data_IF_659571824003
#
_entry.id   IF_659571824003
#
_cell.length_a   1.000
_cell.length_b   1.000
_cell.length_c   1.000
_cell.angle_alpha   90.00
_cell.angle_beta   90.00
_cell.angle_gamma   90.00
#
_symmetry.space_group_name_H-M   'P 1'
#
loop_
_entity.id
_entity.type
_entity.pdbx_description
1 polymer ?
#
# COMPACT_ATOMS: atom_id res chain seq x y z
N UNK A 1 -13.47 -42.41 12.42
CA UNK A 1 -12.75 -41.25 12.86
C UNK A 1 -11.61 -41.23 11.78
N UNK A 2 -11.51 -40.49 10.66
CA UNK A 2 -10.02 -40.86 9.71
C UNK A 2 -9.15 -40.54 10.49
N UNK A 3 -7.85 -41.05 10.14
CA UNK A 3 -6.52 -40.57 10.56
C UNK A 3 -5.40 -39.99 9.06
N UNK A 4 -6.26 -39.85 8.09
CA UNK A 4 -5.81 -39.68 6.77
C UNK A 4 -5.85 -38.21 6.63
N UNK A 5 -4.47 -37.38 6.27
CA UNK A 5 -4.37 -35.77 6.48
C UNK A 5 -4.05 -35.66 4.87
N UNK A 6 -4.30 -34.48 4.67
CA UNK A 6 -3.86 -33.88 2.36
C UNK A 6 -3.71 -32.36 3.17
N UNK A 7 -2.58 -32.11 3.11
CA UNK A 7 -1.96 -30.72 3.40
C UNK A 7 -2.35 -30.17 4.97
N UNK A 8 -2.13 -31.28 6.11
CA UNK A 8 -2.05 -30.59 6.89
C UNK A 8 -3.99 -31.03 7.55
N UNK A 9 -4.66 -31.32 6.73
CA UNK A 9 -6.34 -31.01 6.94
C UNK A 9 -6.76 -32.62 7.01
N UNK A 10 -7.62 -33.15 7.78
CA UNK A 10 -8.20 -34.39 7.56
C UNK A 10 -8.87 -34.53 6.30
N UNK A 11 -8.56 -35.45 5.78
CA UNK A 11 -9.21 -36.21 4.37
C UNK A 11 -10.31 -36.63 4.56
N UNK A 12 -11.53 -36.32 4.44
CA UNK A 12 -13.22 -36.29 4.35
C UNK A 12 -13.64 -37.56 3.97
N UNK A 13 -14.60 -38.30 4.66
CA UNK A 13 -15.17 -39.47 3.82
C UNK A 13 -16.87 -39.86 4.61
N UNK A 14 -16.83 -41.24 4.06
CA UNK A 14 -18.75 -40.82 4.11
C UNK A 14 -18.81 -41.12 6.04
N UNK A 15 -17.75 -41.80 6.58
CA UNK A 15 -18.07 -42.40 7.54
C UNK A 15 -17.20 -41.45 8.52
N UNK A 16 -17.25 -40.36 8.58
CA UNK A 16 -15.95 -39.39 10.05
C UNK A 16 -17.38 -38.92 10.80
N UNK A 17 -18.35 -38.72 10.49
CA UNK A 17 -19.75 -38.40 11.69
C UNK A 17 -19.31 -37.31 11.88
N UNK A 18 -18.98 -36.15 10.78
CA UNK A 18 -19.11 -34.74 11.26
C UNK A 18 -20.15 -33.95 10.68
N UNK A 19 -20.15 -32.85 11.29
CA UNK A 19 -21.42 -32.11 10.73
C UNK A 19 -20.92 -30.57 10.46
N UNK A 20 -21.15 -30.41 9.29
CA UNK A 20 -20.87 -29.36 8.34
C UNK A 20 -21.98 -28.02 8.73
N UNK A 21 -21.89 -26.87 9.85
CA UNK A 21 -22.70 -25.87 9.88
C UNK A 21 -22.03 -24.80 8.86
N UNK A 22 -23.24 -24.30 8.48
CA UNK A 22 -23.21 -22.84 7.67
C UNK A 22 -23.10 -21.82 8.73
N UNK A 23 -22.49 -20.88 8.54
CA UNK A 23 -22.25 -19.45 9.35
C UNK A 23 -23.87 -18.48 8.74
N UNK A 24 -24.69 -18.52 9.17
CA UNK A 24 -25.71 -17.12 8.63
C UNK A 24 -25.12 -15.80 7.67
N UNK A 25 -25.63 -15.42 6.68
CA UNK A 25 -26.86 -15.61 6.51
C UNK A 25 -27.73 -16.32 4.95
N UNK A 26 -28.47 -17.67 5.48
CA UNK A 26 -28.82 -17.97 4.54
C UNK A 26 -31.00 -17.17 4.53
N UNK A 27 -30.41 -16.39 3.87
CA UNK A 27 -32.04 -15.75 4.02
C UNK A 27 -32.93 -16.20 3.20
N UNK A 28 -34.46 -17.26 3.75
CA UNK A 28 -35.04 -17.63 2.89
C UNK A 28 -36.68 -16.65 3.40
N UNK A 29 -37.28 -17.09 2.59
CA UNK A 29 -39.04 -16.02 2.63
C UNK A 29 -39.31 -16.96 3.16
N UNK A 30 -40.00 -16.55 4.65
CA UNK A 30 -40.73 -17.41 6.06
C UNK A 30 -42.04 -16.45 5.26
N UNK A 31 -43.07 -17.35 5.22
CA UNK A 31 -44.52 -17.10 5.10
C UNK A 31 -45.16 -16.49 6.21
N UNK A 32 -45.80 -15.27 6.21
CA UNK A 32 -46.43 -14.57 7.44
C UNK A 32 -47.94 -14.12 6.99
N UNK A 33 -48.97 -14.01 7.92
CA UNK A 33 -50.03 -13.26 7.22
C UNK A 33 -50.21 -11.77 6.45
N UNK A 34 -48.76 -11.06 6.93
CA UNK A 34 -48.48 -9.88 6.12
C UNK A 34 -47.79 -9.95 5.50
N UNK A 35 -47.52 -11.29 4.50
CA UNK A 35 -46.65 -11.48 3.21
C UNK A 35 -45.00 -12.30 3.64
N UNK A 36 -44.48 -12.77 2.97
CA UNK A 36 -43.49 -13.45 3.32
C UNK A 36 -41.89 -12.66 3.70
N UNK A 37 -41.26 -12.85 4.97
CA UNK A 37 -40.54 -11.99 5.63
C UNK A 37 -39.12 -12.56 5.79
N UNK A 38 -37.93 -11.89 5.00
CA UNK A 38 -36.91 -13.00 4.88
C UNK A 38 -36.28 -13.27 6.37
N UNK A 39 -35.96 -13.77 6.48
CA UNK A 39 -35.18 -14.85 8.00
C UNK A 39 -34.09 -15.37 7.64
N UNK A 40 -32.57 -15.33 7.92
CA UNK A 40 -31.68 -15.59 8.09
C UNK A 40 -31.77 -16.93 9.08
N UNK A 41 -31.70 -17.92 8.41
CA UNK A 41 -30.98 -19.50 8.65
C UNK A 41 -29.84 -19.82 9.24
N UNK A 42 -29.62 -20.86 9.76
CA UNK A 42 -28.59 -21.83 9.73
C UNK A 42 -28.56 -23.12 9.44
N UNK A 43 -27.94 -23.57 8.58
CA UNK A 43 -27.74 -24.65 8.00
C UNK A 43 -27.13 -26.05 8.33
N UNK A 44 -27.35 -27.19 8.21
CA UNK A 44 -26.33 -28.32 8.64
C UNK A 44 -26.44 -29.39 7.62
N UNK A 45 -25.58 -30.31 7.31
CA UNK A 45 -24.84 -30.96 6.37
C UNK A 45 -24.28 -32.30 7.10
N UNK A 46 -24.55 -33.59 7.09
CA UNK A 46 -23.74 -34.47 7.84
C UNK A 46 -22.58 -35.35 6.93
N UNK A 47 -21.84 -35.75 6.92
CA UNK A 47 -20.82 -36.80 6.33
C UNK A 47 -21.83 -38.05 5.87
N UNK A 48 -22.48 -38.36 6.77
CA UNK A 48 -22.98 -39.60 6.58
C UNK A 48 -23.90 -39.49 5.13
N UNK A 49 -24.15 -38.50 4.87
CA UNK A 49 -24.74 -37.96 3.87
C UNK A 49 -24.08 -37.79 2.51
N UNK A 50 -23.09 -37.99 2.28
CA UNK A 50 -21.92 -37.86 1.52
C UNK A 50 -22.75 -39.00 -0.30
N UNK A 51 -22.61 -38.23 -1.03
CA UNK A 51 -23.18 -38.75 -2.73
C UNK A 51 -21.74 -38.45 -3.54
N UNK A 52 -22.08 -39.38 -4.25
CA UNK A 52 -20.65 -38.68 -5.39
C UNK A 52 -19.48 -38.95 -4.87
N UNK A 53 -19.42 -39.45 -4.29
CA UNK A 53 -17.71 -40.17 -3.16
C UNK A 53 -16.97 -41.21 -4.25
N UNK A 54 -15.42 -41.83 -3.83
CA UNK A 54 -15.02 -42.53 -4.58
C UNK A 54 -15.67 -43.51 -4.46
N UNK A 55 -14.96 -44.15 -5.63
CA UNK A 55 -15.90 -45.55 -5.56
C UNK A 55 -14.77 -47.06 -5.78
N UNK A 56 -13.27 -46.64 -5.88
CA UNK A 56 -12.54 -47.52 -5.78
C UNK A 56 -11.69 -47.52 -4.31
N UNK A 57 -11.36 -46.44 -3.92
CA UNK A 57 -10.62 -45.76 -2.69
C UNK A 57 -11.63 -45.85 -1.59
N UNK A 58 -11.11 -46.36 -0.28
CA UNK A 58 -12.18 -45.99 0.57
C UNK A 58 -10.71 -45.65 1.97
N UNK A 59 -11.15 -44.56 2.73
CA UNK A 59 -10.46 -44.82 4.01
C UNK A 59 -11.66 -45.66 5.28
N UNK A 60 -11.14 -46.02 5.56
CA UNK A 60 -11.91 -46.95 6.95
C UNK A 60 -13.49 -47.22 6.49
N UNK A 61 -12.91 -48.25 4.95
CA UNK A 61 -13.87 -48.64 4.81
C UNK A 61 -15.25 -47.79 4.29
N UNK A 62 -14.47 -46.48 3.94
CA UNK A 62 -16.14 -45.71 3.61
C UNK A 62 -15.33 -44.94 2.26
N UNK A 63 -16.14 -44.32 1.47
CA UNK A 63 -15.72 -43.51 0.14
C UNK A 63 -15.66 -42.06 0.93
N UNK A 64 -14.44 -41.85 0.14
CA UNK A 64 -13.38 -40.48 0.51
C UNK A 64 -14.50 -39.29 -0.56
N UNK A 65 -14.56 -38.36 0.43
CA UNK A 65 -15.42 -36.85 -0.50
C UNK A 65 -14.35 -36.75 -1.32
N UNK A 66 -14.53 -36.16 -2.72
CA UNK A 66 -13.73 -35.67 -3.56
C UNK A 66 -14.79 -34.38 -4.37
N UNK A 67 -13.29 -33.22 -5.28
CA UNK A 67 -13.73 -31.85 -5.74
C UNK A 67 -15.16 -32.47 -6.44
N UNK A 68 -15.69 -33.50 -6.75
CA UNK A 68 -16.96 -34.07 -7.63
C UNK A 68 -18.20 -34.23 -6.51
N UNK A 69 -17.28 -34.36 -5.35
CA UNK A 69 -19.27 -34.71 -4.30
C UNK A 69 -19.78 -34.08 -3.73
N UNK A 70 -21.01 -33.98 -3.38
CA UNK A 70 -22.28 -33.56 -2.46
C UNK A 70 -22.27 -34.36 -1.00
N UNK A 71 -22.89 -33.49 -0.53
CA UNK A 71 -23.75 -34.22 0.16
C UNK A 71 -24.99 -33.89 0.25
N UNK A 72 -25.95 -35.08 0.09
CA UNK A 72 -27.28 -34.72 -0.61
C UNK A 72 -28.15 -33.90 -0.35
N UNK A 73 -28.16 -33.53 0.94
CA UNK A 73 -29.13 -33.07 1.87
C UNK A 73 -28.56 -31.87 3.11
N UNK A 74 -28.90 -30.88 2.94
CA UNK A 74 -28.38 -30.19 4.05
C UNK A 74 -29.85 -29.53 4.93
N UNK A 75 -30.17 -29.04 5.80
CA UNK A 75 -31.41 -29.18 7.13
C UNK A 75 -31.11 -27.42 7.95
N UNK A 76 -31.99 -27.35 8.26
CA UNK A 76 -32.59 -25.62 8.57
C UNK A 76 -32.91 -24.81 8.42
N UNK A 77 -33.52 -24.66 7.11
CA UNK A 77 -34.14 -23.59 6.13
C UNK A 77 -35.57 -24.04 6.04
N UNK A 78 -36.43 -25.33 6.42
CA UNK A 78 -37.25 -25.78 6.15
C UNK A 78 -38.48 -24.48 6.63
N UNK A 79 -38.68 -24.08 7.63
CA UNK A 79 -39.27 -22.89 8.09
C UNK A 79 -39.43 -21.73 7.24
N UNK A 80 -38.38 -21.43 5.92
CA UNK A 80 -38.57 -20.59 4.98
C UNK A 80 -38.92 -21.53 3.90
N UNK A 81 -39.83 -21.78 3.85
CA UNK A 81 -41.29 -22.90 2.99
C UNK A 81 -41.46 -21.84 1.59
N UNK A 82 -41.09 -20.58 1.49
CA UNK A 82 -41.33 -20.18 -0.16
C UNK A 82 -39.76 -19.92 -0.41
N UNK A 83 -38.96 -20.67 -0.31
CA UNK A 83 -37.51 -20.48 -0.31
C UNK A 83 -36.43 -19.50 -0.09
N UNK A 84 -34.83 -19.34 -0.21
CA UNK A 84 -34.20 -18.71 -0.51
C UNK A 84 -34.41 -17.64 -1.03
N UNK A 85 -34.06 -16.25 -0.68
CA UNK A 85 -33.87 -14.66 -1.09
C UNK A 85 -33.85 -14.79 -2.78
N UNK A 86 -32.24 -15.63 -3.01
CA UNK A 86 -31.53 -15.54 -4.01
C UNK A 86 -31.93 -17.10 -4.79
N UNK A 87 -31.92 -18.49 -4.02
CA UNK A 87 -31.29 -19.46 -4.47
C UNK A 87 -32.84 -19.92 -4.99
N UNK A 88 -33.96 -19.24 -4.27
CA UNK A 88 -35.62 -19.86 -4.21
C UNK A 88 -35.17 -21.57 -3.88
N UNK A 89 -34.44 -22.03 -3.04
CA UNK A 89 -35.06 -23.26 -2.57
C UNK A 89 -35.21 -23.64 -1.24
N UNK A 90 -35.41 -24.99 -1.13
CA UNK A 90 -35.96 -24.91 0.65
C UNK A 90 -35.21 -26.77 0.80
N UNK A 91 -34.21 -26.35 1.84
CA UNK A 91 -33.00 -27.63 1.43
C UNK A 91 -32.07 -27.60 0.15
N UNK A 92 -31.28 -28.31 0.18
CA UNK A 92 -30.37 -28.40 -0.80
C UNK A 92 -29.34 -29.78 -0.60
N UNK A 93 -28.51 -29.36 -1.41
CA UNK A 93 -26.53 -30.02 -1.22
C UNK A 93 -25.94 -29.27 -1.04
N UNK A 94 -24.66 -30.08 0.16
CA UNK A 94 -23.58 -28.82 -0.03
C UNK A 94 -22.34 -29.74 -0.95
N UNK A 95 -22.21 -28.76 -1.23
CA UNK A 95 -20.58 -28.85 -1.97
C UNK A 95 -19.40 -28.18 -1.57
N UNK A 96 -18.36 -28.93 -2.09
CA UNK A 96 -16.97 -28.24 -1.72
C UNK A 96 -16.45 -27.65 -2.71
N UNK A 97 -16.42 -25.89 -2.35
CA UNK A 97 -15.53 -24.99 -2.72
C UNK A 97 -14.08 -24.92 -3.32
N UNK A 98 -13.96 -26.32 -2.32
CA UNK A 98 -12.20 -26.51 -2.57
C UNK A 98 -12.19 -27.53 -1.79
N UNK A 99 -10.57 -27.97 -2.53
CA UNK A 99 -10.33 -29.50 -2.84
C UNK A 99 -8.96 -29.65 -2.20
N UNK A 100 -8.24 -30.75 -1.84
CA UNK A 100 -6.75 -30.50 -2.00
C UNK A 100 -5.82 -30.82 -3.65
N UNK A 101 -5.10 -30.01 -3.75
CA UNK A 101 -4.16 -29.28 -5.26
C UNK A 101 -3.48 -30.35 -5.45
N UNK A 102 -2.40 -31.25 -4.52
CA UNK A 102 -1.72 -31.92 -4.99
C UNK A 102 -2.09 -33.57 -4.57
N UNK A 103 -2.99 -33.45 -3.33
CA UNK A 103 -3.59 -35.13 -2.85
C UNK A 103 -4.75 -35.48 -4.06
N UNK A 104 -4.56 -36.49 -4.70
CA UNK A 104 -6.31 -36.65 -5.56
C UNK A 104 -6.40 -38.59 -5.25
N UNK A 105 -7.76 -38.48 -5.14
CA UNK A 105 -7.94 -40.07 -5.49
C UNK A 105 -9.25 -39.54 -6.43
N UNK A 106 -8.92 -40.78 -7.15
CA UNK A 106 -9.17 -41.29 -8.26
C UNK A 106 -9.60 -39.79 -9.33
N UNK A 107 -8.26 -39.70 -9.36
CA UNK A 107 -7.21 -38.23 -10.10
C UNK A 107 -8.38 -36.65 -9.93
N UNK A 108 -9.34 -36.69 -9.07
CA UNK A 108 -10.07 -35.72 -8.10
C UNK A 108 -9.54 -35.04 -6.70
N UNK A 109 -9.10 -34.12 -6.57
CA UNK A 109 -8.68 -33.81 -5.22
C UNK A 109 -9.47 -34.28 -4.11
N UNK A 110 -8.89 -34.63 -3.16
CA UNK A 110 -9.77 -34.66 -1.99
C UNK A 110 -10.49 -33.61 -1.04
N UNK A 111 -11.51 -33.81 -0.49
CA UNK A 111 -12.25 -32.85 0.15
C UNK A 111 -11.18 -33.07 1.14
N UNK A 112 -11.30 -31.67 2.10
CA UNK A 112 -10.75 -31.99 3.39
C UNK A 112 -11.47 -31.05 4.43
N UNK A 113 -11.71 -31.31 6.01
CA UNK A 113 -12.02 -30.34 6.81
C UNK A 113 -11.51 -29.09 7.07
N UNK A 114 -12.50 -28.36 6.94
CA UNK A 114 -12.33 -26.62 6.90
C UNK A 114 -12.34 -26.31 5.43
N UNK A 115 -12.35 -26.98 4.16
CA UNK A 115 -12.30 -26.55 3.04
C UNK A 115 -13.73 -25.98 3.14
N UNK A 116 -13.76 -24.95 1.96
CA UNK A 116 -14.83 -23.95 1.95
C UNK A 116 -15.88 -24.78 1.38
N UNK A 117 -16.80 -24.74 1.48
CA UNK A 117 -18.79 -25.37 1.04
C UNK A 117 -19.51 -24.60 0.79
N UNK A 118 -20.70 -25.07 -0.26
CA UNK A 118 -21.26 -24.07 -0.43
C UNK A 118 -23.07 -24.99 -0.51
N UNK A 119 -23.92 -23.99 0.51
CA UNK A 119 -25.00 -25.08 0.95
C UNK A 119 -26.16 -24.07 -0.08
N UNK A 120 -26.79 -25.30 -0.49
CA UNK A 120 -27.86 -24.52 -1.13
C UNK A 120 -28.41 -23.84 -2.51
N UNK A 121 -26.70 -23.60 -2.82
CA UNK A 121 -26.19 -23.02 -3.93
C UNK A 121 -26.04 -21.31 -3.41
N UNK A 122 -25.90 -20.83 -2.19
CA UNK A 122 -25.57 -20.29 -1.09
C UNK A 122 -23.69 -19.97 -1.03
N UNK A 123 -23.73 -18.74 -1.24
CA UNK A 123 -21.82 -18.28 -0.73
C UNK A 123 -21.63 -18.92 0.60
N UNK A 124 -20.10 -19.10 0.50
CA UNK A 124 -19.46 -19.90 0.87
C UNK A 124 -19.62 -19.98 2.58
N UNK A 125 -19.78 -21.15 3.27
CA UNK A 125 -20.29 -21.01 4.44
C UNK A 125 -19.11 -21.39 5.36
N UNK A 126 -17.53 -21.35 5.10
CA UNK A 126 -16.26 -21.33 5.82
C UNK A 126 -15.93 -20.06 5.27
N UNK A 127 -15.82 -19.20 6.58
CA UNK A 127 -15.37 -17.99 6.63
C UNK A 127 -14.28 -17.77 5.51
N UNK A 128 -14.11 -17.60 4.71
CA UNK A 128 -12.83 -17.66 3.29
C UNK A 128 -11.40 -18.62 4.14
N UNK A 129 -11.19 -20.16 3.16
CA UNK A 129 -10.08 -20.06 3.07
C UNK A 129 -9.41 -18.89 2.19
N UNK A 130 -8.87 -17.86 2.05
CA UNK A 130 -8.00 -17.50 1.87
C UNK A 130 -6.73 -18.43 1.63
N UNK A 131 -6.66 -18.10 -0.11
CA UNK A 131 -5.15 -18.70 -0.22
C UNK A 131 -4.18 -18.29 0.80
N UNK A 132 -3.67 -18.21 1.18
CA UNK A 132 -3.08 -16.85 2.36
C UNK A 132 -2.90 -15.95 1.24
N UNK A 133 -3.11 -15.49 0.38
CA UNK A 133 -2.50 -14.97 -0.56
C UNK A 133 -3.55 -13.00 -1.06
N UNK A 134 -3.01 -12.47 -0.68
CA UNK A 134 -3.50 -10.74 -1.39
C UNK A 134 -4.04 -10.77 -2.83
N UNK A 135 -3.57 -12.37 -3.53
CA UNK A 135 -3.76 -11.95 -5.24
C UNK A 135 -2.76 -10.87 -5.79
N UNK A 136 -1.40 -10.58 -5.11
CA UNK A 136 -0.21 -9.63 -5.05
C UNK A 136 0.56 -10.80 -6.07
N UNK A 137 1.41 -10.27 -7.21
CA UNK A 137 2.36 -11.03 -7.53
C UNK A 137 3.76 -9.82 -7.58
N UNK A 138 4.89 -10.51 -7.63
CA UNK A 138 6.08 -9.31 -8.23
C UNK A 138 6.69 -10.46 -9.04
N UNK A 139 7.56 -9.89 -10.17
CA UNK A 139 7.96 -10.42 -10.97
C UNK A 139 7.22 -11.14 -12.30
N UNK A 140 6.17 -10.69 -11.97
CA UNK A 140 4.92 -11.99 -13.20
C UNK A 140 4.26 -10.63 -14.43
N UNK A 141 4.60 -9.48 -14.11
CA UNK A 141 3.66 -8.45 -14.48
C UNK A 141 4.93 -7.99 -16.44
N UNK A 142 5.04 -8.71 -16.28
CA UNK A 142 5.92 -8.76 -18.22
C UNK A 142 7.06 -9.44 -17.95
N UNK A 143 7.13 -9.90 -19.57
CA UNK A 143 8.03 -11.58 -19.75
C UNK A 143 9.53 -11.10 -19.37
N UNK A 144 10.23 -11.67 -19.17
CA UNK A 144 11.29 -11.22 -18.79
C UNK A 144 12.21 -10.95 -20.05
N UNK A 145 12.84 -10.00 -20.15
CA UNK A 145 13.74 -9.81 -21.05
C UNK A 145 14.97 -10.17 -21.25
N UNK A 146 15.33 -11.38 -20.30
CA UNK A 146 16.74 -11.49 -19.91
C UNK A 146 16.53 -13.36 -20.80
N UNK A 147 15.86 -13.95 -19.90
CA UNK A 147 15.95 -15.61 -20.44
C UNK A 147 14.84 -15.50 -20.93
N UNK A 148 13.82 -15.12 -21.60
CA UNK A 148 12.22 -14.86 -22.14
C UNK A 148 11.54 -16.31 -21.79
N UNK A 149 11.65 -16.27 -20.70
CA UNK A 149 11.00 -17.75 -19.67
C UNK A 149 9.70 -17.03 -19.62
N UNK A 150 8.33 -17.63 -19.28
CA UNK A 150 7.01 -17.58 -19.12
C UNK A 150 7.37 -16.74 -17.59
N UNK A 151 6.10 -15.36 -17.25
CA UNK A 151 6.09 -15.00 -16.43
C UNK A 151 5.78 -15.53 -15.09
N UNK A 152 5.22 -16.97 -15.26
CA UNK A 152 5.22 -17.68 -13.87
C UNK A 152 6.29 -18.34 -12.82
N UNK A 153 7.79 -18.13 -14.05
CA UNK A 153 8.79 -18.58 -13.77
C UNK A 153 9.67 -17.65 -12.32
N UNK A 154 8.87 -16.41 -12.92
CA UNK A 154 9.88 -15.68 -12.13
C UNK A 154 9.01 -14.90 -10.84
N UNK A 155 7.79 -15.03 -10.90
CA UNK A 155 6.87 -15.07 -9.91
C UNK A 155 6.85 -15.39 -8.30
N UNK A 156 6.86 -13.95 -7.65
CA UNK A 156 6.63 -14.53 -6.35
C UNK A 156 5.25 -13.76 -5.67
N UNK A 157 4.65 -15.11 -5.25
CA UNK A 157 3.30 -14.29 -4.63
C UNK A 157 4.09 -13.57 -2.83
N UNK A 158 2.69 -12.95 -3.00
CA UNK A 158 2.20 -12.21 -1.37
C UNK A 158 1.98 -13.57 -0.65
N UNK A 159 1.93 -13.67 0.19
CA UNK A 159 1.41 -14.54 1.21
C UNK A 159 0.94 -14.05 2.55
N UNK A 160 0.23 -14.92 3.37
CA UNK A 160 -0.42 -14.10 4.75
C UNK A 160 1.24 -14.43 5.74
N UNK A 161 2.09 -15.08 5.39
CA UNK A 161 3.39 -14.87 6.69
C UNK A 161 4.36 -13.75 6.18
N UNK A 162 4.74 -13.36 4.58
CA UNK A 162 5.31 -12.46 5.36
C UNK A 162 4.51 -10.94 5.38
N UNK A 163 3.03 -11.22 4.96
CA UNK A 163 2.26 -9.68 5.85
C UNK A 163 2.24 -9.73 7.34
N UNK A 164 2.13 -10.90 8.16
CA UNK A 164 1.82 -11.47 9.51
C UNK A 164 3.24 -10.72 9.84
N UNK A 165 4.63 -10.94 9.19
CA UNK A 165 6.21 -10.74 9.82
C UNK A 165 5.87 -9.13 9.91
N UNK A 166 5.73 -8.55 8.51
CA UNK A 166 5.48 -7.31 8.38
C UNK A 166 4.51 -6.20 9.00
N UNK A 167 3.28 -6.91 9.71
CA UNK A 167 2.31 -6.09 10.87
C UNK A 167 3.77 -5.98 12.11
N UNK A 168 4.14 -7.60 12.42
CA UNK A 168 5.04 -7.07 13.50
C UNK A 168 6.35 -5.87 13.43
N UNK A 169 6.82 -5.47 12.38
CA UNK A 169 7.74 -4.42 12.07
C UNK A 169 6.87 -3.23 11.91
N UNK A 170 5.52 -3.19 11.31
CA UNK A 170 4.90 -1.76 10.94
C UNK A 170 4.37 -1.58 12.91
N UNK A 171 4.15 -2.34 13.82
CA UNK A 171 3.91 -1.94 14.99
C UNK A 171 5.05 -1.45 15.68
N UNK A 172 6.32 -1.63 15.52
CA UNK A 172 7.44 -1.53 16.19
C UNK A 172 7.39 0.08 15.37
N UNK A 173 7.52 0.23 14.32
CA UNK A 173 7.32 1.73 13.44
C UNK A 173 6.33 2.83 13.63
N UNK A 174 4.90 1.94 14.30
CA UNK A 174 4.30 2.63 14.71
C UNK A 174 4.13 3.46 16.50
N UNK A 175 4.76 2.56 17.06
CA UNK A 175 5.45 2.44 18.68
C UNK A 175 6.28 3.71 18.60
N UNK A 176 7.47 3.64 17.71
CA UNK A 176 8.38 4.65 17.48
C UNK A 176 7.89 5.90 17.11
N UNK A 177 6.63 6.18 16.53
CA UNK A 177 6.21 7.13 15.21
C UNK A 177 5.69 8.04 16.28
N UNK A 178 4.33 7.60 17.35
CA UNK A 178 3.89 8.02 18.25
C UNK A 178 4.56 9.24 19.28
N UNK A 179 5.90 8.62 19.13
CA UNK A 179 6.97 9.95 20.19
C UNK A 179 7.06 10.55 19.25
N UNK A 180 7.37 10.87 18.34
CA UNK A 180 7.36 12.25 17.05
C UNK A 180 6.17 12.84 16.73
N UNK A 181 5.13 11.96 16.49
CA UNK A 181 3.56 12.19 15.93
C UNK A 181 3.48 13.86 16.33
N UNK A 182 3.33 14.19 17.43
CA UNK A 182 2.96 15.55 18.29
C UNK A 182 3.91 16.92 17.65
N UNK A 183 5.68 15.96 17.73
CA UNK A 183 6.11 17.36 17.27
C UNK A 183 5.87 17.87 15.83
N UNK A 184 6.13 16.42 14.80
CA UNK A 184 5.40 16.61 13.86
C UNK A 184 4.60 17.44 13.40
N UNK A 185 3.46 17.21 13.71
CA UNK A 185 2.03 17.84 13.52
C UNK A 185 1.99 19.50 14.48
N UNK A 186 2.78 19.48 14.68
CA UNK A 186 3.26 21.43 15.12
C UNK A 186 4.05 21.58 14.70
N UNK A 187 5.04 20.85 14.01
CA UNK A 187 6.30 21.54 12.99
C UNK A 187 5.17 21.87 11.62
N UNK A 188 4.76 21.01 11.28
CA UNK A 188 3.72 21.14 10.24
C UNK A 188 2.46 22.65 10.39
N UNK A 189 1.83 22.43 11.59
CA UNK A 189 1.25 23.84 12.06
C UNK A 189 1.78 24.85 11.61
N UNK A 190 2.87 25.24 12.27
CA UNK A 190 4.01 26.10 12.46
C UNK A 190 4.48 26.75 10.68
N UNK A 191 4.54 25.84 10.53
CA UNK A 191 4.82 26.13 8.86
C UNK A 191 3.64 26.46 7.78
N UNK A 192 2.44 26.37 8.29
CA UNK A 192 1.56 26.97 7.49
C UNK A 192 1.23 28.46 8.35
N UNK A 193 1.52 28.56 9.44
CA UNK A 193 1.23 29.76 10.24
C UNK A 193 2.78 30.76 9.88
N UNK A 194 3.49 30.56 9.77
CA UNK A 194 4.60 31.33 9.28
C UNK A 194 3.97 31.36 7.68
N UNK A 195 3.68 30.71 6.56
CA UNK A 195 3.12 31.01 5.60
C UNK A 195 2.68 32.01 5.20
N UNK A 196 1.13 32.06 6.00
CA UNK A 196 -0.11 32.56 6.22
C UNK A 196 0.27 34.04 6.35
N UNK A 197 1.36 34.04 8.13
CA UNK A 197 1.77 35.82 7.91
C UNK A 197 2.64 36.08 7.16
N UNK A 198 3.66 35.54 6.60
CA UNK A 198 4.33 36.11 5.43
C UNK A 198 3.12 36.28 4.57
N UNK A 199 2.35 35.87 3.94
CA UNK A 199 1.45 36.40 2.62
C UNK A 199 0.59 37.68 3.10
N UNK A 200 0.19 38.07 4.43
CA UNK A 200 -0.01 38.91 4.72
C UNK A 200 0.62 40.00 4.37
N UNK A 201 2.32 39.85 4.78
CA UNK A 201 3.16 40.95 4.95
C UNK A 201 3.84 41.47 3.35
N UNK A 202 3.35 40.03 2.37
CA UNK A 202 4.04 40.01 1.03
C UNK A 202 2.57 40.67 0.19
N UNK A 203 1.47 40.97 0.43
CA UNK A 203 0.87 41.35 -0.38
C UNK A 203 0.71 42.96 -0.20
N UNK A 204 0.89 43.62 1.70
CA UNK A 204 1.33 44.79 1.89
C UNK A 204 2.94 45.28 0.95
N UNK A 205 3.51 44.50 0.52
CA UNK A 205 4.67 45.04 -0.22
C UNK A 205 4.43 44.67 -1.70
N UNK A 206 3.97 44.44 -2.56
CA UNK A 206 3.30 44.15 -3.29
C UNK A 206 2.34 45.67 -4.02
N UNK A 207 1.27 46.03 -2.85
CA UNK A 207 0.09 46.93 -2.88
C UNK A 207 1.58 47.99 -3.10
N UNK A 208 2.34 48.22 -1.94
CA UNK A 208 3.29 49.54 -2.15
C UNK A 208 4.16 49.32 -2.96
N UNK A 209 4.40 48.27 -3.47
CA UNK A 209 5.63 48.39 -4.84
C UNK A 209 4.92 48.42 -6.04
N UNK A 210 3.53 48.62 -6.18
CA UNK A 210 2.82 48.95 -7.57
C UNK A 210 2.90 50.63 -6.96
N UNK A 211 2.80 51.10 -6.07
CA UNK A 211 2.42 52.80 -5.78
C UNK A 211 3.99 53.19 -5.98
N UNK A 212 5.36 52.26 -5.75
CA UNK A 212 6.63 52.95 -5.98
C UNK A 212 6.98 53.19 -7.16
N UNK A 213 6.43 51.81 -7.93
CA UNK A 213 5.94 52.14 -9.56
C UNK A 213 5.95 52.80 -10.28
N UNK A 214 4.34 53.55 -9.83
CA UNK A 214 4.02 54.74 -10.73
C UNK A 214 4.61 56.16 -10.16
N UNK A 215 5.30 56.46 -8.71
CA UNK A 215 5.95 57.36 -8.22
C UNK A 215 7.33 57.30 -9.03
N UNK A 216 7.64 56.18 -9.28
CA UNK A 216 9.24 55.95 -10.30
C UNK A 216 9.00 56.86 -12.01
N UNK A 217 7.91 56.22 -12.27
CA UNK A 217 7.43 56.76 -13.76
C UNK A 217 7.36 58.03 -13.60
N UNK A 218 6.64 58.90 -12.59
CA UNK A 218 6.23 60.13 -12.39
C UNK A 218 7.42 61.02 -12.58
N UNK A 219 8.72 60.74 -11.77
CA UNK A 219 9.84 60.70 -11.17
C UNK A 219 10.66 60.62 -12.60
N UNK A 220 10.71 59.48 -13.40
CA UNK A 220 11.17 59.53 -14.61
C UNK A 220 10.94 60.41 -15.24
N UNK A 221 9.35 60.95 -15.57
CA UNK A 221 8.87 61.60 -16.52
C UNK A 221 8.98 63.15 -16.11
N UNK A 222 9.13 63.43 -15.09
CA UNK A 222 9.63 65.00 -14.41
C UNK A 222 11.15 65.27 -15.07
N UNK A 223 12.04 63.70 -14.42
CA UNK A 223 13.58 64.23 -14.96
C UNK A 223 13.72 64.68 -16.77
N UNK A 224 12.65 63.81 -17.16
CA UNK A 224 12.88 63.87 -18.68
C UNK A 224 12.38 65.15 -19.50
N UNK A 225 11.89 66.05 -19.06
CA UNK A 225 10.63 67.37 -18.95
C UNK A 225 11.69 68.19 -18.41
N UNK A 226 12.31 67.94 -17.08
CA UNK A 226 13.64 68.85 -16.73
C UNK A 226 14.82 69.21 -17.59
N UNK A 227 15.31 68.01 -18.11
CA UNK A 227 16.39 67.66 -19.13
C UNK A 227 16.25 68.68 -20.44
N UNK A 228 15.14 68.11 -21.03
CA UNK A 228 15.06 68.92 -22.15
C UNK A 228 14.02 70.81 -22.32
N UNK A 229 13.93 71.19 -21.00
CA UNK A 229 13.71 72.33 -20.70
C UNK A 229 14.22 73.52 -21.06
N UNK A 230 14.03 74.55 -21.29
CA UNK A 230 14.13 76.01 -21.69
C UNK A 230 14.77 76.65 -20.62
N UNK A 231 15.69 77.62 -20.37
CA UNK A 231 16.39 77.62 -18.68
C UNK A 231 16.39 78.64 -17.94
N UNK A 232 14.32 79.17 -18.55
CA UNK A 232 14.01 79.46 -17.34
C UNK A 232 12.80 79.06 -16.95
N UNK A 233 12.56 77.91 -17.14
CA UNK A 233 11.40 76.57 -16.99
C UNK A 233 12.31 75.22 -15.82
N UNK A 234 13.50 75.48 -15.77
CA UNK A 234 14.64 74.89 -15.15
C UNK A 234 14.06 74.80 -14.00
N UNK A 235 14.19 75.58 -13.01
CA UNK A 235 14.13 75.70 -11.60
C UNK A 235 12.68 75.17 -11.08
N UNK A 236 11.55 75.62 -11.78
CA UNK A 236 10.14 75.29 -11.08
C UNK A 236 10.02 73.25 -11.73
N UNK A 237 10.70 72.94 -12.90
CA UNK A 237 10.46 71.48 -13.39
C UNK A 237 12.07 70.92 -12.24
N UNK A 238 12.78 71.22 -11.92
CA UNK A 238 13.63 71.18 -10.77
C UNK A 238 12.76 70.36 -9.35
N UNK A 239 12.07 71.72 -9.38
CA UNK A 239 11.31 71.16 -7.85
C UNK A 239 10.43 70.21 -8.10
N UNK A 240 9.74 69.79 -9.36
CA UNK A 240 8.64 68.60 -9.50
C UNK A 240 9.61 67.39 -9.52
N UNK A 241 10.71 67.37 -10.10
CA UNK A 241 11.46 66.29 -10.34
C UNK A 241 12.24 65.36 -8.64
N UNK A 242 12.38 66.69 -8.12
CA UNK A 242 13.17 66.75 -6.59
C UNK A 242 11.69 66.27 -5.96
N UNK A 243 10.98 66.38 -5.89
CA UNK A 243 9.74 66.17 -4.98
C UNK A 243 9.08 64.82 -5.57
N UNK A 244 8.84 64.49 -6.91
CA UNK A 244 8.99 62.79 -7.15
C UNK A 244 9.64 61.96 -6.62
N UNK A 245 10.87 62.35 -7.10
CA UNK A 245 12.35 62.12 -6.42
C UNK A 245 12.30 61.33 -4.40
N UNK A 246 11.74 62.27 -4.02
CA UNK A 246 11.52 62.39 -3.10
C UNK A 246 10.63 61.33 -2.06
N UNK A 247 9.78 61.16 -2.75
CA UNK A 247 7.98 60.29 -2.54
C UNK A 247 8.60 59.17 -2.95
N UNK A 248 9.07 58.54 -4.35
CA UNK A 248 9.39 57.64 -4.53
C UNK A 248 10.55 56.49 -3.37
N UNK A 249 11.67 57.66 -3.06
CA UNK A 249 12.54 57.37 -1.56
C UNK A 249 12.16 56.54 -0.48
N UNK A 250 10.88 57.77 0.00
CA UNK A 250 10.06 57.81 1.13
C UNK A 250 9.58 56.15 1.27
N UNK A 251 8.53 56.05 -0.22
CA UNK A 251 8.08 54.70 -0.52
C UNK A 251 8.98 53.45 -0.98
N UNK A 252 10.21 53.67 -1.99
CA UNK A 252 11.56 52.42 -1.18
C UNK A 252 11.81 52.03 0.66
N UNK A 253 11.62 53.05 1.07
CA UNK A 253 12.15 53.27 2.50
C UNK A 253 10.93 52.20 3.66
N UNK A 254 9.82 52.56 2.68
CA UNK A 254 8.52 51.83 3.45
C UNK A 254 8.33 50.69 3.35
N UNK A 255 8.82 49.91 1.83
CA UNK A 255 8.90 48.54 1.32
C UNK A 255 10.11 48.01 2.45
N UNK A 256 11.16 48.58 2.44
CA UNK A 256 12.19 47.99 2.94
C UNK A 256 12.08 47.70 4.59
N UNK A 257 11.27 48.72 4.93
CA UNK A 257 10.66 48.77 6.74
C UNK A 257 9.73 46.89 6.55
N UNK A 258 8.64 47.30 5.38
CA UNK A 258 8.02 45.59 5.51
C UNK A 258 8.53 44.61 5.63
N UNK A 259 9.60 44.68 4.61
CA UNK A 259 10.43 43.25 4.45
C UNK A 259 11.13 42.99 5.62
N UNK A 260 11.57 44.16 6.15
CA UNK A 260 12.02 43.72 7.92
C UNK A 260 11.40 43.09 9.07
N UNK A 261 9.77 43.99 8.68
CA UNK A 261 8.94 43.31 9.69
C UNK A 261 8.78 41.53 9.15
N UNK A 262 8.80 41.38 7.73
CA UNK A 262 8.30 39.87 7.70
C UNK A 262 9.34 39.32 8.26
N UNK A 263 10.73 39.32 8.02
CA UNK A 263 11.74 38.75 8.80
C UNK A 263 11.58 38.56 10.11
N UNK A 264 11.17 39.59 10.89
CA UNK A 264 11.24 39.65 12.50
C UNK A 264 9.93 38.75 12.50
N UNK A 265 8.98 38.85 11.77
CA UNK A 265 7.43 38.07 11.98
C UNK A 265 7.36 36.77 11.93
N UNK A 266 8.83 35.98 11.02
CA UNK A 266 9.08 34.98 10.93
C UNK A 266 10.13 33.74 11.53
N UNK A 267 11.26 35.09 12.26
CA UNK A 267 12.13 34.70 13.12
C UNK A 267 11.67 33.29 14.22
N UNK A 268 10.77 33.62 14.85
CA UNK A 268 10.26 33.24 16.29
C UNK A 268 9.97 31.66 15.54
N UNK A 269 9.02 31.69 14.67
CA UNK A 269 8.84 30.43 13.87
C UNK A 269 9.95 29.79 13.24
N UNK A 270 10.90 30.01 12.74
CA UNK A 270 12.02 29.53 12.18
C UNK A 270 12.75 29.12 13.34
N UNK A 271 13.00 29.50 14.69
CA UNK A 271 13.47 29.20 15.56
C UNK A 271 12.81 27.73 16.13
N UNK A 272 11.61 27.90 16.03
CA UNK A 272 10.56 26.57 16.83
C UNK A 272 10.82 25.78 15.80
N UNK A 273 10.92 26.05 15.01
CA UNK A 273 11.10 24.69 13.57
C UNK A 273 12.18 24.23 13.37
N UNK A 274 13.47 24.97 14.17
CA UNK A 274 14.92 24.11 13.97
C UNK A 274 14.64 23.65 15.43
N UNK A 275 14.25 24.18 16.37
CA UNK A 275 14.28 23.33 18.04
C UNK A 275 13.51 21.96 18.08
N UNK A 276 12.32 22.19 17.00
CA UNK A 276 11.58 20.65 16.60
C UNK A 276 12.24 19.74 15.85
N UNK A 277 13.02 20.14 15.09
CA UNK A 277 14.11 19.15 14.23
C UNK A 277 15.05 18.56 15.07
N UNK A 278 15.52 19.57 15.61
CA UNK A 278 16.93 19.01 16.69
C UNK A 278 16.51 17.85 17.75
N UNK A 279 14.93 18.17 18.05
CA UNK A 279 14.72 17.06 18.91
C UNK A 279 14.58 15.66 18.25
N UNK A 280 13.54 16.04 16.76
CA UNK A 280 13.27 15.37 15.95
C UNK A 280 14.53 13.78 15.76
N UNK A 281 16.33 14.64 15.18
CA UNK A 281 16.91 14.12 15.37
C UNK A 281 17.05 13.14 16.41
N UNK A 282 16.93 13.95 17.48
CA UNK A 282 17.44 12.86 18.66
C UNK A 282 16.90 11.76 19.12
N UNK A 283 15.42 12.38 18.42
CA UNK A 283 14.54 10.40 18.59
C UNK A 283 14.59 9.82 17.84
N UNK A 284 15.96 9.90 16.35
CA UNK A 284 15.90 8.99 15.16
C UNK A 284 14.81 8.99 14.60
N UNK A 285 14.63 9.65 13.75
CA UNK A 285 13.15 9.91 13.04
C UNK A 285 13.16 8.62 12.06
N UNK A 286 11.77 8.48 12.40
CA UNK A 286 10.74 7.22 11.84
C UNK A 286 10.77 7.59 10.10
N UNK A 287 10.23 8.64 10.03
CA UNK A 287 9.98 8.93 8.50
C UNK A 287 11.58 9.40 7.96
N UNK A 288 11.50 10.00 6.77
CA UNK A 288 12.10 10.38 5.46
C UNK A 288 12.25 12.02 5.75
N UNK A 289 13.65 12.29 5.46
CA UNK A 289 13.86 14.05 5.24
C UNK A 289 12.42 14.37 4.13
N UNK A 290 11.66 15.21 3.96
CA UNK A 290 11.47 15.68 2.84
C UNK A 290 12.12 17.20 2.39
N UNK A 291 12.04 17.50 1.68
CA UNK A 291 12.66 19.08 1.18
C UNK A 291 11.71 20.02 1.03
N UNK A 292 10.45 19.61 0.68
CA UNK A 292 9.14 20.31 0.93
C UNK A 292 8.39 20.83 1.97
N UNK A 293 9.00 20.35 3.27
CA UNK A 293 8.58 20.66 4.31
C UNK A 293 9.86 20.86 5.00
N UNK A 294 10.94 20.60 4.66
CA UNK A 294 12.41 20.98 4.95
C UNK A 294 12.39 20.12 6.62
N UNK A 295 11.49 18.62 7.13
CA UNK A 295 11.40 18.00 8.12
C UNK A 295 11.12 16.38 7.90
N UNK A 296 10.89 15.66 8.74
CA UNK A 296 11.08 14.54 8.33
C UNK A 296 9.51 13.88 8.25
N UNK A 297 8.82 14.13 7.06
CA UNK A 297 7.69 13.87 6.59
C UNK A 297 7.49 13.12 5.21
N UNK A 298 8.41 12.63 4.91
CA UNK A 298 8.56 11.81 3.56
C UNK A 298 8.42 10.42 3.63
N UNK A 299 7.26 9.78 3.46
CA UNK A 299 6.69 8.55 3.68
C UNK A 299 7.45 7.60 2.99
N UNK A 300 7.51 6.00 2.99
CA UNK A 300 8.27 5.24 1.98
C UNK A 300 7.61 3.98 2.10
N UNK A 301 7.96 2.85 1.11
CA UNK A 301 7.24 1.65 1.15
C UNK A 301 8.50 0.97 2.11
N UNK A 302 7.55 0.09 3.10
CA UNK A 302 8.12 -1.02 4.11
C UNK A 302 8.04 -2.23 3.03
N UNK A 303 9.17 -3.03 2.33
CA UNK A 303 9.30 -4.17 2.13
C UNK A 303 9.41 -5.85 3.16
N UNK A 304 8.92 -6.93 2.70
CA UNK A 304 9.75 -7.62 3.31
C UNK A 304 9.67 -8.85 2.53
N UNK A 305 10.58 -9.60 2.63
CA UNK A 305 10.98 -11.11 1.80
C UNK A 305 11.49 -12.45 2.81
N UNK A 306 10.89 -13.22 1.98
CA UNK A 306 11.07 -14.78 2.83
C UNK A 306 11.72 -15.98 2.16
N UNK A 307 12.95 -16.31 2.70
CA UNK A 307 13.22 -16.90 1.39
C UNK A 307 12.89 -19.10 1.63
N UNK A 308 13.10 -19.41 0.48
CA UNK A 308 12.73 -20.66 -0.22
C UNK A 308 13.33 -21.63 1.16
N UNK A 309 14.25 -21.58 1.91
CA UNK A 309 14.83 -22.78 2.83
C UNK A 309 14.41 -23.07 3.78
N UNK A 310 14.76 -24.83 4.02
CA UNK A 310 13.42 -25.63 4.82
C UNK A 310 14.02 -25.01 6.42
N UNK A 311 15.33 -25.25 6.64
CA UNK A 311 15.76 -24.41 7.96
C UNK A 311 16.04 -23.25 8.23
N UNK A 312 15.30 -22.51 9.17
CA UNK A 312 15.94 -21.45 9.18
C UNK A 312 15.81 -20.12 8.06
N UNK A 313 14.23 -19.83 7.34
CA UNK A 313 14.32 -18.73 6.47
C UNK A 313 14.67 -17.67 6.70
N UNK A 314 15.23 -17.50 6.21
CA UNK A 314 16.17 -15.73 5.87
C UNK A 314 14.85 -14.97 5.68
N UNK A 315 14.49 -14.19 6.83
CA UNK A 315 13.66 -12.44 6.60
C UNK A 315 14.17 -11.30 6.53
N UNK A 316 13.87 -11.07 5.16
CA UNK A 316 14.87 -9.49 4.93
C UNK A 316 13.52 -8.59 4.78
N UNK A 317 13.89 -7.41 5.41
CA UNK A 317 13.23 -6.20 5.53
C UNK A 317 14.14 -4.94 4.55
N UNK A 318 13.29 -4.20 3.80
CA UNK A 318 13.89 -2.83 3.31
C UNK A 318 12.76 -2.37 3.10
N UNK A 319 13.39 -0.59 2.93
CA UNK A 319 13.00 0.76 2.86
C UNK A 319 12.65 1.39 1.56
N UNK A 320 11.82 1.71 1.01
CA UNK A 320 12.37 2.30 -0.51
C UNK A 320 13.10 3.94 -0.02
N UNK A 321 13.79 4.33 -0.59
CA UNK A 321 14.77 5.40 -0.75
C UNK A 321 15.95 5.03 0.72
N UNK A 322 16.41 6.18 0.84
CA UNK A 322 17.59 5.93 2.40
C UNK A 322 16.64 5.25 3.94
N UNK A 323 17.16 4.25 3.81
CA UNK A 323 17.01 3.65 5.92
C UNK A 323 17.32 4.85 6.39
N UNK A 324 15.81 5.38 7.23
CA UNK A 324 16.46 5.96 8.17
C UNK A 324 16.67 5.14 9.35
N UNK A 325 17.32 5.92 10.72
CA UNK A 325 17.24 5.47 11.85
C UNK A 325 16.24 4.94 12.63
N UNK A 326 14.89 5.61 13.33
CA UNK A 326 13.93 5.04 13.04
C UNK A 326 13.63 3.63 12.23
N UNK A 327 13.81 3.33 11.16
CA UNK A 327 13.50 2.10 10.83
C UNK A 327 14.56 0.57 10.92
N UNK A 328 15.39 1.55 11.02
CA UNK A 328 17.08 0.58 11.19
C UNK A 328 16.50 -0.20 12.11
N UNK A 329 16.26 0.90 13.21
CA UNK A 329 16.21 0.51 15.22
C UNK A 329 14.76 -0.36 15.09
N UNK A 330 14.05 -0.36 14.25
CA UNK A 330 13.01 -1.09 14.45
C UNK A 330 13.00 -2.07 13.72
N UNK A 331 13.53 -2.33 12.96
CA UNK A 331 13.74 -3.97 12.33
C UNK A 331 14.79 -4.60 13.26
N UNK A 332 15.54 -3.90 13.65
CA UNK A 332 16.89 -4.72 14.62
C UNK A 332 15.91 -4.91 15.78
N UNK A 333 14.67 -4.01 16.52
CA UNK A 333 13.98 -4.55 17.72
C UNK A 333 13.27 -5.60 17.17
N UNK A 334 12.66 -5.79 15.72
CA UNK A 334 12.19 -7.34 15.87
C UNK A 334 12.80 -8.31 15.92
N UNK A 335 14.14 -7.90 16.01
CA UNK A 335 14.94 -9.80 15.87
C UNK A 335 14.45 -10.73 14.73
N UNK A 336 13.58 -10.71 14.30
CA UNK A 336 13.31 -11.55 13.00
C UNK A 336 13.95 -11.20 11.29
N UNK A 337 14.13 -9.80 11.34
CA UNK A 337 14.36 -9.56 9.88
C UNK A 337 16.00 -9.60 10.05
N UNK A 338 16.34 -9.44 8.94
CA UNK A 338 18.01 -8.84 8.38
C UNK A 338 17.99 -7.57 7.54
N UNK A 339 18.42 -6.21 8.06
CA UNK A 339 17.92 -5.03 7.23
C UNK A 339 18.84 -5.32 5.78
N UNK A 340 18.16 -4.49 4.69
CA UNK A 340 18.92 -4.46 3.36
C UNK A 340 18.38 -2.84 3.14
N UNK A 341 19.85 -2.28 3.15
CA UNK A 341 19.41 -0.95 3.01
C UNK A 341 19.58 -0.09 1.37
N UNK A 342 20.59 -1.26 0.28
CA UNK A 342 20.94 -1.00 -1.13
C UNK A 342 20.94 -2.04 -1.81
N UNK A 343 20.86 -2.12 -3.35
CA UNK A 343 20.93 -2.97 -4.47
C UNK A 343 22.25 -2.23 -5.45
N UNK A 344 22.51 -2.94 -6.34
CA UNK A 344 23.14 -2.75 -7.10
C UNK A 344 22.77 -2.82 -8.73
N UNK A 345 22.64 -2.18 -9.66
CA UNK A 345 21.62 -2.36 -10.47
C UNK A 345 22.92 -2.65 -11.86
N UNK A 346 21.98 -3.78 -12.55
CA UNK A 346 23.18 -4.19 -13.39
C UNK A 346 23.45 -3.32 -14.95
N UNK A 347 24.34 -3.33 -15.99
CA UNK A 347 24.41 -2.37 -16.83
C UNK A 347 22.87 -2.46 -17.58
N UNK A 348 22.14 -3.26 -18.04
CA UNK A 348 21.05 -3.99 -18.69
C UNK A 348 19.85 -3.01 -17.56
N UNK A 349 20.14 -3.10 -16.54
CA UNK A 349 19.42 -2.02 -15.78
C UNK A 349 18.75 -0.51 -15.98
N UNK A 350 20.41 -0.50 -16.00
CA UNK A 350 20.43 0.90 -15.91
C UNK A 350 20.57 1.07 -17.45
N UNK A 351 20.84 0.70 -18.45
CA UNK A 351 20.32 0.93 -19.71
C UNK A 351 18.80 1.50 -19.72
N UNK A 352 18.29 0.48 -19.09
CA UNK A 352 16.63 0.44 -18.72
C UNK A 352 15.78 1.72 -18.58
N UNK A 353 16.73 1.99 -17.14
CA UNK A 353 16.11 3.29 -16.44
C UNK A 353 16.79 4.49 -17.17
N UNK A 354 17.55 4.76 -17.83
CA UNK A 354 18.00 5.63 -18.37
C UNK A 354 16.43 5.99 -20.05
N UNK A 355 16.66 4.68 -20.70
CA UNK A 355 15.27 4.45 -21.70
C UNK A 355 14.19 4.90 -21.01
N UNK A 356 13.68 4.36 -19.91
CA UNK A 356 12.35 4.54 -18.94
C UNK A 356 12.84 6.70 -18.41
N UNK A 357 13.46 7.06 -18.84
CA UNK A 357 13.61 8.46 -17.75
C UNK A 357 13.43 8.58 -16.43
N UNK A 358 14.51 6.98 -15.89
CA UNK A 358 14.40 6.97 -14.64
C UNK A 358 15.00 7.06 -13.54
N UNK A 359 15.52 8.49 -12.99
CA UNK A 359 16.97 9.04 -12.46
C UNK A 359 16.95 8.32 -11.02
N UNK A 360 16.07 7.06 -10.21
CA UNK A 360 16.28 7.16 -9.42
C UNK A 360 14.92 5.46 -9.27
N UNK A 361 16.10 4.06 -9.24
CA UNK A 361 15.59 3.01 -8.55
C UNK A 361 15.77 2.88 -7.13
N UNK A 362 15.32 3.13 -6.13
CA UNK A 362 15.48 2.89 -4.69
C UNK A 362 14.37 2.13 -4.16
N UNK A 363 13.35 0.89 -4.38
CA UNK A 363 12.44 0.88 -4.11
C UNK A 363 12.64 -0.51 -3.12
N UNK A 364 11.66 -1.01 -2.01
CA UNK A 364 11.96 -2.04 -1.59
C UNK A 364 12.51 -3.42 -2.47
N UNK A 365 11.50 -3.57 -3.36
CA UNK A 365 11.23 -4.85 -3.76
C UNK A 365 12.21 -5.00 -4.10
N UNK A 366 13.31 -4.60 -5.16
CA UNK A 366 14.91 -4.44 -5.93
C UNK A 366 15.65 -4.95 -4.93
N UNK A 367 15.68 -4.00 -4.17
CA UNK A 367 16.53 -4.64 -2.49
C UNK A 367 16.80 -6.03 -1.97
N UNK A 368 15.18 -6.13 -1.60
CA UNK A 368 14.95 -7.79 -1.17
C UNK A 368 14.87 -9.00 -2.10
N UNK A 369 14.53 -8.37 -3.43
CA UNK A 369 15.23 -9.36 -4.63
C UNK A 369 16.87 -9.97 -4.76
N UNK A 370 17.73 -8.98 -4.72
CA UNK A 370 18.74 -9.14 -4.89
C UNK A 370 19.18 -9.16 -3.50
N UNK A 371 19.02 -9.05 -2.83
CA UNK A 371 19.99 -9.44 -1.01
C UNK A 371 19.45 -11.07 -1.16
N UNK A 372 18.07 -11.38 -1.17
CA UNK A 372 17.03 -12.78 -1.22
C UNK A 372 17.88 -13.90 -2.49
N UNK A 373 18.09 -12.89 -3.73
CA UNK A 373 18.09 -14.07 -5.08
C UNK A 373 19.65 -14.21 -5.23
N UNK A 374 20.43 -13.10 -5.47
CA UNK A 374 22.01 -12.57 -5.62
C UNK A 374 22.88 -12.93 -4.71
N UNK A 375 21.75 -12.98 -3.28
CA UNK A 375 22.69 -13.68 -2.10
C UNK A 375 22.81 -15.08 -1.61
N UNK A 376 22.08 -15.93 -2.82
CA UNK A 376 22.18 -17.06 -3.05
C UNK A 376 21.12 -17.91 -2.78
N UNK A 377 20.18 -17.10 -2.30
CA UNK A 377 18.76 -17.61 -1.35
C UNK A 377 17.96 -17.63 -2.75
N UNK A 378 16.45 -18.15 -2.41
CA UNK A 378 15.52 -17.80 -3.19
C UNK A 378 14.14 -17.01 -3.03
N UNK A 379 13.53 -16.38 -3.49
CA UNK A 379 12.48 -15.81 -2.42
C UNK A 379 11.38 -16.87 -2.82
N UNK A 380 10.51 -16.73 -1.31
CA UNK A 380 9.34 -18.08 -1.13
C UNK A 380 8.25 -17.05 -1.71
N UNK A 381 8.12 -15.43 -1.01
CA UNK A 381 7.36 -14.66 -0.89
C UNK A 381 7.67 -13.07 -0.84
N UNK A 382 7.01 -12.04 -1.09
CA UNK A 382 7.25 -11.26 -1.01
C UNK A 382 6.09 -10.00 -0.68
N UNK A 383 6.42 -9.23 0.17
CA UNK A 383 4.83 -7.79 0.47
C UNK A 383 5.71 -6.59 0.58
N UNK A 384 5.55 -5.93 0.00
CA UNK A 384 5.49 -4.36 -0.14
C UNK A 384 4.37 -3.32 0.73
N UNK A 385 4.58 -2.77 1.92
CA UNK A 385 3.63 -2.00 2.05
C UNK A 385 3.71 -0.25 2.23
N UNK A 386 2.72 0.42 2.04
CA UNK A 386 3.33 1.55 2.46
C UNK A 386 2.50 2.65 3.90
N UNK A 387 4.10 3.37 4.02
CA UNK A 387 3.93 3.70 5.60
C UNK A 387 4.11 4.72 5.63
N UNK A 388 3.21 5.02 5.66
CA UNK A 388 2.65 7.18 5.47
C UNK A 388 1.51 7.49 6.40
N UNK A 389 2.18 7.58 8.31
CA UNK A 389 1.18 7.95 9.37
C UNK A 389 0.87 8.79 9.15
N UNK A 390 1.08 10.08 8.22
CA UNK A 390 0.84 11.26 8.59
C UNK A 390 -0.42 11.23 7.04
N UNK A 391 -0.73 10.31 6.54
CA UNK A 391 -2.02 10.05 5.79
C UNK A 391 -1.99 10.94 4.46
N UNK A 392 -0.50 10.78 4.11
CA UNK A 392 0.05 11.04 2.24
C UNK A 392 -0.20 9.69 1.46
N UNK A 393 -1.33 9.83 0.75
CA UNK A 393 -1.36 8.18 -0.08
C UNK A 393 -0.02 7.93 -1.35
N UNK A 394 -0.21 7.30 -1.84
CA UNK A 394 0.70 6.73 -2.60
C UNK A 394 -0.81 6.15 -3.92
N UNK A 395 0.44 6.47 -5.14
CA UNK A 395 -0.61 5.66 -6.22
C UNK A 395 0.16 5.45 -7.09
N UNK A 396 -0.21 3.93 -7.61
CA UNK A 396 0.25 2.67 -8.53
C UNK A 396 -0.41 2.47 -9.72
N UNK A 397 0.17 2.34 -10.66
CA UNK A 397 -0.93 2.05 -11.92
C UNK A 397 -0.55 0.39 -12.07
N UNK A 398 -1.03 -0.21 -12.42
CA UNK A 398 -0.63 -1.73 -12.38
C UNK A 398 -2.28 -2.50 -13.38
N UNK A 399 -1.89 -3.72 -13.24
CA UNK A 399 -3.38 -4.84 -14.02
C UNK A 399 -3.65 -5.34 -13.15
N UNK A 400 -5.03 -5.22 -12.64
CA UNK A 400 -6.00 -6.17 -12.09
C UNK A 400 -6.99 -6.96 -12.78
N UNK A 401 -6.57 -8.51 -12.86
CA UNK A 401 -7.62 -9.30 -13.18
C UNK A 401 -9.09 -9.74 -12.23
N UNK A 402 -9.99 -9.30 -12.76
CA UNK A 402 -10.71 -9.93 -11.78
C UNK A 402 -11.93 -10.59 -12.94
N UNK A 403 -12.52 -12.07 -12.03
CA UNK A 403 -13.78 -12.91 -13.31
C UNK A 403 -13.37 -12.81 -14.66
N UNK A 404 -11.62 -13.18 -15.17
CA UNK A 404 -11.51 -13.24 -16.44
C UNK A 404 -11.17 -12.08 -17.14
N UNK A 405 -11.18 -10.87 -16.76
CA UNK A 405 -11.39 -9.84 -17.30
C UNK A 405 -10.28 -8.66 -16.41
N UNK A 406 -9.12 -8.40 -17.44
CA UNK A 406 -7.88 -7.33 -16.98
C UNK A 406 -8.25 -6.21 -17.47
N UNK A 407 -7.92 -5.10 -16.58
CA UNK A 407 -8.17 -3.99 -16.39
C UNK A 407 -6.46 -3.32 -15.50
N UNK A 408 -6.65 -2.39 -17.03
CA UNK A 408 -4.91 -1.57 -16.43
C UNK A 408 -5.32 -0.26 -15.86
N UNK A 409 -5.03 0.08 -14.52
CA UNK A 409 -5.24 1.38 -14.12
C UNK A 409 -4.46 2.57 -12.77
N UNK A 410 -4.75 3.37 -12.78
CA UNK A 410 -4.20 3.99 -11.75
C UNK A 410 -4.97 4.02 -10.44
N UNK A 411 -4.41 3.04 -9.30
CA UNK A 411 -5.18 2.84 -8.03
C UNK A 411 -4.42 3.81 -6.98
N UNK A 412 -5.22 4.32 -5.69
CA UNK A 412 -4.65 5.03 -5.05
C UNK A 412 -4.55 3.99 -3.33
N UNK A 413 -3.53 4.00 -3.08
CA UNK A 413 -2.89 2.93 -1.70
C UNK A 413 -3.01 4.09 -0.41
N UNK A 414 -3.36 3.71 0.47
CA UNK A 414 -3.41 4.41 1.93
C UNK A 414 -2.01 3.88 2.76
N UNK A 415 -1.70 4.37 3.99
CA UNK A 415 -0.95 3.86 4.81
C UNK A 415 -1.77 2.53 5.43
N UNK A 416 -0.53 1.09 5.32
CA UNK A 416 -0.90 0.15 5.60
C UNK A 416 -1.32 -1.00 4.66
N UNK A 417 -1.75 -0.44 3.45
CA UNK A 417 -2.16 -1.09 2.25
C UNK A 417 -1.11 -1.74 1.49
N UNK A 418 -1.28 -3.08 1.22
CA UNK A 418 0.02 -3.92 0.56
C UNK A 418 -0.04 -3.10 -1.25
N UNK A 419 1.18 -2.68 -1.89
CA UNK A 419 0.95 -1.66 -2.70
C UNK A 419 1.77 -2.80 -3.92
N UNK A 420 0.98 -2.88 -5.01
CA UNK A 420 1.84 -3.57 -6.45
C UNK A 420 2.64 -2.96 -6.47
N UNK A 421 3.71 -3.78 -7.45
CA UNK A 421 5.07 -3.23 -7.80
C UNK A 421 4.42 -2.33 -9.01
N UNK A 422 5.40 -0.84 -8.72
CA UNK A 422 5.76 0.21 -9.47
C UNK A 422 6.15 -0.14 -10.86
N UNK A 423 5.43 0.50 -11.86
CA UNK A 423 5.51 0.47 -13.41
C UNK A 423 7.21 0.10 -13.53
N UNK A 424 8.63 0.62 -13.03
CA UNK A 424 9.62 0.17 -13.42
C UNK A 424 10.12 -1.22 -12.69
N UNK A 425 9.25 -1.30 -11.63
CA UNK A 425 9.67 -2.90 -11.04
C UNK A 425 9.06 -3.81 -11.89
N UNK A 426 7.83 -3.52 -12.21
CA UNK A 426 7.30 -4.12 -13.00
C UNK A 426 8.02 -5.12 -13.85
N UNK A 427 8.59 -4.22 -14.88
CA UNK A 427 9.77 -4.06 -15.96
C UNK A 427 10.89 -5.17 -15.49
N UNK A 428 11.63 -4.63 -14.48
CA UNK A 428 12.93 -5.01 -14.38
C UNK A 428 13.34 -5.52 -13.29
N UNK A 429 11.99 -6.17 -11.98
CA UNK A 429 12.11 -7.57 -11.33
C UNK A 429 12.11 -8.64 -11.88
N UNK A 430 11.15 -8.31 -13.12
CA UNK A 430 11.64 -10.18 -13.74
C UNK A 430 12.96 -10.89 -13.67
N UNK A 431 13.96 -10.11 -14.23
CA UNK A 431 15.30 -10.45 -14.57
C UNK A 431 15.94 -10.79 -12.95
N UNK A 432 15.59 -10.13 -11.78
CA UNK A 432 15.81 -10.45 -10.47
C UNK A 432 15.60 -11.84 -9.89
N UNK A 433 14.70 -12.25 -10.82
CA UNK A 433 14.01 -13.60 -10.01
C UNK A 433 14.36 -14.99 -11.57
N UNK A 434 15.03 -14.95 -12.29
CA UNK A 434 15.49 -15.99 -13.52
C UNK A 434 15.76 -17.36 -13.25
N UNK A 435 16.43 -17.10 -11.79
CA UNK A 435 16.60 -18.30 -11.24
C UNK A 435 15.92 -18.67 -10.25
N UNK A 436 14.69 -18.38 -9.93
CA UNK A 436 14.10 -18.05 -8.45
C UNK A 436 13.62 -19.56 -8.45
N UNK A 437 13.40 -19.82 -9.71
CA UNK A 437 12.66 -21.40 -9.69
C UNK A 437 13.42 -22.86 -8.87
N UNK A 438 14.72 -22.58 -9.03
CA UNK A 438 15.58 -23.38 -8.24
C UNK A 438 15.36 -23.30 -6.44
N UNK A 439 16.40 -24.25 -6.03
CA UNK A 439 16.00 -24.57 -4.67
C UNK A 439 16.70 -24.04 -3.71
N UNK A 440 16.33 -23.17 -2.80
CA UNK A 440 17.34 -22.63 -1.90
C UNK A 440 18.65 -23.23 -1.18
N UNK A 441 19.68 -22.57 -1.25
CA UNK A 441 20.81 -23.44 -0.86
C UNK A 441 20.82 -23.92 0.47
#
# INVERSE_FOLDING_TARGET
MSNVFANGRLVLHQGDGLTHVAAPPDVCKVPTPAGPVPTPFVNTAQDAMLAKGSKQTSIAGNPVALASSELSTSTGDEPGAAGGVISSKIKGKLTWGGSSMDVKVEGKGVARFLDPTLQNGNTFNTAFISNGQTGLAYGDDAPCGVCEQPVGNHRVHETGEVVETLLALFKELRDRFRAQEALLRRYLDLLEQRREKRAVIERKIDEESAILAQLEAAAESAKSALDNAPKEDKAELGRKYNDAKRKAMAKEGEIKALRREMDVASQAFTQELREINDELVAMRPVLGASEGTATYTKPYMVGACICKCDQNPKRLAAASGEVTPGFRDAVDATGTFTLVDGFTQSERQKSALETMNRNVWDCAAPKLLQAGGAGGHKVKTLSEKWYSPLGKAVKVTYTKTKDGESSRGLEKFQHGESVPSCETCQQLTPEMLCNNHAECP
#
